data_IF_648463125642
#
_entry.id   IF_648463125642
#
_cell.length_a   1.000
_cell.length_b   1.000
_cell.length_c   1.000
_cell.angle_alpha   90.00
_cell.angle_beta   90.00
_cell.angle_gamma   90.00
#
_symmetry.space_group_name_H-M   'P 1'
#
loop_
_entity.id
_entity.type
_entity.pdbx_description
1 polymer ?
#
# COMPACT_ATOMS: atom_id res chain seq x y z
N UNK A 1 -6.17 -3.13 5.75
CA UNK A 1 -7.24 -2.51 5.74
C UNK A 1 -7.97 -2.07 6.49
N UNK A 2 -9.13 -1.14 6.42
CA UNK A 2 -9.65 -0.01 7.02
C UNK A 2 -11.02 -0.62 7.19
N UNK A 3 -12.38 -0.18 8.19
CA UNK A 3 -13.16 -0.09 8.35
C UNK A 3 -14.06 1.22 8.43
N UNK A 4 -14.39 1.68 7.45
CA UNK A 4 -15.28 3.12 7.68
C UNK A 4 -16.61 2.83 7.53
N UNK A 5 -17.03 3.20 8.84
CA UNK A 5 -18.11 3.94 9.78
C UNK A 5 -18.86 5.54 9.06
N UNK A 6 -19.47 5.24 7.81
CA UNK A 6 -20.00 6.47 7.50
C UNK A 6 -21.25 6.57 8.51
N UNK A 7 -21.88 8.32 7.88
CA UNK A 7 -22.61 8.80 8.63
C UNK A 7 -22.67 8.73 10.50
N UNK A 8 -21.64 9.53 10.38
CA UNK A 8 -21.25 9.47 12.51
C UNK A 8 -21.87 11.01 13.20
N UNK A 9 -22.76 12.06 12.32
CA UNK A 9 -23.23 13.25 12.31
C UNK A 9 -25.03 12.87 12.64
N UNK A 10 -24.79 11.28 12.44
CA UNK A 10 -26.49 10.60 13.30
C UNK A 10 -25.82 10.33 14.83
N UNK A 11 -27.39 10.27 15.17
CA UNK A 11 -27.06 9.51 16.57
C UNK A 11 -26.85 8.09 16.79
N UNK A 12 -26.14 7.55 17.46
CA UNK A 12 -25.16 6.45 17.61
C UNK A 12 -26.36 4.89 18.19
N UNK A 13 -26.81 4.61 16.53
CA UNK A 13 -27.73 3.55 17.10
C UNK A 13 -26.97 2.21 16.50
N UNK A 14 -25.83 2.13 15.94
CA UNK A 14 -25.21 1.06 15.49
C UNK A 14 -24.42 0.55 16.86
N UNK A 15 -24.64 -0.53 17.27
CA UNK A 15 -23.18 -0.89 18.67
C UNK A 15 -21.75 -1.89 17.47
N UNK A 16 -20.88 -0.53 17.51
CA UNK A 16 -19.81 -1.43 17.68
C UNK A 16 -19.16 -2.56 18.05
N UNK A 17 -19.32 -2.74 19.02
CA UNK A 17 -18.91 -3.65 20.16
C UNK A 17 -19.13 -5.70 19.30
N UNK A 18 -20.42 -5.16 18.34
CA UNK A 18 -20.76 -6.43 17.95
C UNK A 18 -19.93 -6.73 16.64
N UNK A 19 -18.92 -5.82 15.92
CA UNK A 19 -18.56 -5.92 14.67
C UNK A 19 -17.17 -7.10 14.91
N UNK A 20 -16.90 -8.34 14.09
CA UNK A 20 -16.27 -8.72 14.00
C UNK A 20 -14.97 -8.20 14.14
N UNK A 21 -13.66 -9.24 15.00
CA UNK A 21 -12.08 -8.66 15.07
C UNK A 21 -11.87 -8.28 13.83
N UNK A 22 -11.75 -9.10 13.29
CA UNK A 22 -11.66 -8.24 11.36
C UNK A 22 -11.50 -6.80 10.93
N UNK A 23 -12.98 -6.50 11.60
CA UNK A 23 -13.43 -5.10 11.27
C UNK A 23 -12.58 -4.25 12.25
N UNK A 24 -11.72 -4.65 13.34
CA UNK A 24 -11.50 -3.86 14.37
C UNK A 24 -10.82 -2.42 14.04
N UNK A 25 -10.07 -2.27 12.82
CA UNK A 25 -9.52 -0.95 12.51
C UNK A 25 -10.56 -0.10 12.16
N UNK A 26 -10.97 0.73 12.81
CA UNK A 26 -12.45 1.40 12.44
C UNK A 26 -12.09 3.00 12.11
N UNK A 27 -12.74 3.63 11.36
CA UNK A 27 -12.78 5.32 11.35
C UNK A 27 -14.01 5.59 10.98
N UNK A 28 -14.82 6.24 11.83
CA UNK A 28 -15.58 7.17 11.76
C UNK A 28 -15.58 8.15 10.64
N UNK A 29 -16.89 8.35 9.92
CA UNK A 29 -16.71 9.30 8.94
C UNK A 29 -18.46 10.33 9.43
N UNK A 30 -18.27 11.44 8.80
CA UNK A 30 -19.56 11.98 7.82
C UNK A 30 -19.16 12.49 6.55
N UNK A 31 -19.81 12.26 5.58
CA UNK A 31 -18.84 12.35 3.96
C UNK A 31 -20.13 13.37 3.87
N UNK A 32 -21.27 13.44 4.54
CA UNK A 32 -21.96 14.99 4.41
C UNK A 32 -21.44 16.39 4.56
N UNK A 33 -21.11 15.61 6.20
CA UNK A 33 -20.53 16.93 7.02
C UNK A 33 -19.29 16.87 6.67
N UNK A 34 -18.42 16.53 5.74
CA UNK A 34 -17.17 16.74 5.65
C UNK A 34 -16.30 16.46 6.87
N UNK A 35 -16.53 15.48 7.82
CA UNK A 35 -15.76 15.69 9.58
C UNK A 35 -15.43 14.39 9.02
N UNK A 36 -13.83 13.93 9.78
CA UNK A 36 -13.18 12.92 9.86
C UNK A 36 -12.56 12.29 8.73
N UNK A 37 -12.53 13.23 7.31
CA UNK A 37 -11.70 13.11 6.24
C UNK A 37 -10.16 12.75 6.23
N UNK A 38 -9.95 13.57 7.37
CA UNK A 38 -8.41 13.96 7.49
C UNK A 38 -7.96 12.89 8.21
N UNK A 39 -8.79 12.52 9.32
CA UNK A 39 -8.11 11.59 9.74
C UNK A 39 -8.22 9.82 8.76
N UNK A 40 -9.20 9.74 7.80
CA UNK A 40 -9.30 9.22 7.22
C UNK A 40 -8.25 8.38 5.83
N UNK A 41 -7.63 9.88 5.60
CA UNK A 41 -6.49 9.96 4.88
C UNK A 41 -5.53 9.82 5.87
N UNK A 42 -5.45 10.29 6.76
CA UNK A 42 -4.28 9.77 8.01
C UNK A 42 -4.17 8.20 7.80
N UNK A 43 -5.19 7.35 8.07
CA UNK A 43 -5.28 5.67 8.30
C UNK A 43 -5.25 5.29 7.32
N UNK A 44 -5.63 5.96 6.02
CA UNK A 44 -5.22 4.91 4.86
C UNK A 44 -3.45 5.17 4.47
N UNK A 45 -2.87 6.41 4.84
CA UNK A 45 -1.23 6.67 4.72
C UNK A 45 -0.78 5.59 5.77
N UNK A 46 -1.04 5.53 6.84
CA UNK A 46 -0.30 4.63 7.62
C UNK A 46 -0.84 3.04 7.42
N UNK A 47 -1.71 2.90 7.08
CA UNK A 47 -2.52 1.44 6.44
C UNK A 47 -1.30 0.68 5.39
N UNK A 48 -1.21 1.97 4.54
CA UNK A 48 -0.66 1.57 3.29
C UNK A 48 1.17 1.42 3.11
N UNK A 49 1.21 1.82 4.21
CA UNK A 49 3.35 2.08 4.57
C UNK A 49 3.66 2.91 3.72
N UNK A 50 2.40 4.31 3.38
CA UNK A 50 3.20 5.29 2.64
C UNK A 50 3.89 6.60 3.79
N UNK A 51 3.47 6.06 5.46
CA UNK A 51 3.96 7.04 5.89
C UNK A 51 5.62 7.00 6.29
N UNK A 52 5.81 6.14 6.16
CA UNK A 52 7.51 6.05 6.19
C UNK A 52 8.41 6.01 4.93
N UNK A 53 7.65 6.66 3.50
CA UNK A 53 8.12 6.28 2.42
C UNK A 53 9.47 7.10 2.09
N UNK A 54 10.59 6.15 2.13
CA UNK A 54 11.95 7.01 1.61
C UNK A 54 11.99 7.00 0.46
N UNK A 55 12.49 8.11 -0.43
CA UNK A 55 12.20 9.29 -1.36
C UNK A 55 13.53 8.35 -2.08
N UNK A 56 14.58 7.52 -0.73
CA UNK A 56 16.21 7.49 -1.27
C UNK A 56 16.20 5.91 -1.34
N UNK A 57 15.26 4.96 -0.71
CA UNK A 57 14.53 3.67 -0.89
C UNK A 57 15.08 3.47 -2.56
N UNK A 58 15.50 1.96 -3.16
CA UNK A 58 15.45 1.83 -3.68
C UNK A 58 14.61 0.60 -3.85
N UNK A 59 13.60 0.85 -4.50
CA UNK A 59 11.97 -0.10 -5.11
C UNK A 59 11.86 -0.63 -6.49
N UNK A 60 11.90 -1.78 -6.56
CA UNK A 60 10.93 -2.60 -7.69
C UNK A 60 9.42 -2.16 -7.97
N UNK A 61 9.42 -1.07 -8.76
CA UNK A 61 8.08 -0.58 -9.31
C UNK A 61 7.18 -1.86 -10.11
N UNK A 62 7.54 -2.73 -10.92
CA UNK A 62 7.12 -3.52 -11.85
C UNK A 62 7.45 -4.74 -11.58
N UNK A 63 6.37 -5.93 -11.62
CA UNK A 63 6.78 -7.02 -11.77
C UNK A 63 7.97 -7.75 -12.73
N UNK A 64 7.96 -7.09 -13.49
CA UNK A 64 9.28 -6.86 -14.35
C UNK A 64 10.47 -6.98 -14.15
N UNK A 65 10.68 -5.73 -13.20
CA UNK A 65 12.03 -5.06 -12.63
C UNK A 65 12.30 -6.29 -11.61
N UNK A 66 11.07 -6.85 -10.83
CA UNK A 66 11.10 -8.02 -9.67
C UNK A 66 11.39 -9.23 -10.34
N UNK A 67 11.33 -9.56 -11.41
CA UNK A 67 11.85 -10.94 -11.54
C UNK A 67 13.17 -10.92 -12.29
N UNK A 68 13.22 -9.85 -13.00
CA UNK A 68 14.62 -9.80 -13.64
C UNK A 68 15.84 -9.85 -12.56
N UNK A 69 15.83 -8.94 -11.11
CA UNK A 69 16.09 -8.90 -10.19
C UNK A 69 16.17 -10.02 -9.04
N UNK A 70 15.59 -11.30 -9.84
CA UNK A 70 15.28 -12.68 -9.38
C UNK A 70 15.94 -13.34 -10.19
N UNK A 71 16.30 -13.15 -11.18
CA UNK A 71 16.64 -14.12 -11.94
C UNK A 71 18.19 -13.50 -11.80
N UNK A 72 18.68 -12.10 -11.87
CA UNK A 72 20.44 -11.07 -11.20
C UNK A 72 20.96 -12.32 -10.26
N UNK A 73 19.93 -12.74 -9.14
CA UNK A 73 20.28 -13.50 -8.02
C UNK A 73 20.64 -15.44 -7.83
N UNK A 74 20.39 -15.37 -9.39
CA UNK A 74 20.32 -17.19 -9.30
C UNK A 74 21.46 -16.81 -10.91
N UNK A 75 22.15 -16.10 -11.44
CA UNK A 75 23.08 -16.16 -12.17
C UNK A 75 24.00 -16.50 -11.87
N UNK A 76 24.51 -17.76 -12.99
CA UNK A 76 25.53 -18.64 -12.89
C UNK A 76 26.58 -17.83 -13.60
N UNK A 77 26.53 -16.82 -14.29
CA UNK A 77 27.77 -16.58 -15.66
C UNK A 77 27.59 -14.62 -15.14
N UNK A 78 29.12 -14.69 -15.63
CA UNK A 78 29.14 -12.96 -15.31
C UNK A 78 28.23 -12.51 -16.93
N UNK A 79 28.24 -13.08 -18.06
CA UNK A 79 27.66 -13.05 -18.85
C UNK A 79 26.46 -12.46 -19.09
N UNK A 80 25.35 -13.60 -18.18
CA UNK A 80 24.16 -13.65 -17.83
C UNK A 80 23.73 -12.95 -16.84
N UNK A 81 24.73 -11.82 -15.87
CA UNK A 81 24.51 -10.65 -15.35
C UNK A 81 24.35 -9.68 -16.21
N UNK A 82 25.07 -9.74 -16.96
CA UNK A 82 25.47 -8.68 -17.45
C UNK A 82 24.13 -8.28 -18.40
N UNK A 83 23.31 -9.14 -18.82
CA UNK A 83 22.78 -9.25 -20.24
C UNK A 83 21.32 -8.72 -19.15
N UNK A 84 21.09 -9.31 -17.86
CA UNK A 84 19.63 -8.86 -17.64
C UNK A 84 19.55 -7.93 -16.35
N UNK A 85 21.12 -7.24 -16.36
CA UNK A 85 21.52 -5.65 -15.96
C UNK A 85 21.29 -4.83 -16.94
N UNK A 86 21.46 -5.13 -18.41
CA UNK A 86 21.08 -4.39 -19.59
C UNK A 86 19.40 -4.45 -19.88
N UNK A 87 18.52 -5.10 -19.53
CA UNK A 87 17.21 -5.16 -19.50
C UNK A 87 16.54 -4.53 -18.84
N UNK A 88 17.21 -4.91 -16.84
CA UNK A 88 16.96 -3.55 -16.59
C UNK A 88 17.21 -2.41 -16.83
N UNK A 89 18.03 -1.86 -17.26
CA UNK A 89 18.34 -0.29 -17.52
C UNK A 89 18.16 0.03 -18.44
N UNK A 90 17.54 -0.62 -19.41
CA UNK A 90 16.56 -0.03 -20.85
C UNK A 90 15.52 -0.79 -21.45
N UNK A 91 14.82 -1.75 -20.75
CA UNK A 91 13.34 -2.10 -20.75
C UNK A 91 13.84 -2.96 -21.71
N UNK A 92 12.49 -3.45 -22.32
CA UNK A 92 12.40 -4.01 -23.46
C UNK A 92 11.44 -2.84 -24.26
N UNK A 93 11.86 -3.45 -25.55
CA UNK A 93 11.53 -2.14 -26.44
C UNK A 93 10.35 -3.00 -27.22
#
# INVERSE_FOLDING_TARGET
MITVLNKSDLPSRFDIRRLPKTLSNIIKISAKEETGIEDLKQKIRQTSGAVDFDLHQSVCFTSRQENLLGQLTNAQSKQQAVSTIGDLLNGQV
#
